data_IF_520661977087
#
_entry.id   IF_520661977087
#
_cell.length_a   1.000
_cell.length_b   1.000
_cell.length_c   1.000
_cell.angle_alpha   90.00
_cell.angle_beta   90.00
_cell.angle_gamma   90.00
#
_symmetry.space_group_name_H-M   'P 1'
#
loop_
_entity.id
_entity.type
_entity.pdbx_description
1 polymer ?
#
# COMPACT_ATOMS: atom_id res chain seq x y z
N UNK A 1 -12.09 -1.29 21.77
CA UNK A 1 -12.00 -1.92 20.08
C UNK A 1 -13.02 -2.70 20.46
N UNK A 2 -14.24 -3.17 19.09
CA UNK A 2 -14.55 -4.14 19.15
C UNK A 2 -14.22 -5.56 18.95
N UNK A 3 -12.46 -5.93 19.06
CA UNK A 3 -12.20 -7.19 18.86
C UNK A 3 -10.95 -7.42 19.42
N UNK A 4 -10.12 -8.24 19.31
CA UNK A 4 -8.81 -8.50 20.40
C UNK A 4 -7.28 -8.56 19.32
N UNK A 5 -6.25 -8.69 20.06
CA UNK A 5 -5.34 -8.25 19.14
C UNK A 5 -4.90 -9.68 17.86
N UNK A 6 -6.04 -10.77 19.12
CA UNK A 6 -5.40 -12.09 17.78
C UNK A 6 -6.57 -12.18 16.72
N UNK A 7 -7.67 -11.79 16.83
CA UNK A 7 -8.45 -11.44 15.98
C UNK A 7 -8.28 -10.62 14.53
N UNK A 8 -7.87 -9.53 15.18
CA UNK A 8 -6.87 -8.29 14.28
C UNK A 8 -6.04 -9.00 13.25
N UNK A 9 -4.76 -9.78 14.03
CA UNK A 9 -3.60 -10.28 13.24
C UNK A 9 -4.21 -11.53 12.13
N UNK A 10 -5.52 -12.32 13.11
CA UNK A 10 -5.87 -13.58 12.42
C UNK A 10 -6.33 -13.43 10.63
N UNK A 11 -7.13 -11.76 10.65
CA UNK A 11 -7.55 -11.00 9.50
C UNK A 11 -6.41 -10.75 8.71
N UNK A 12 -5.20 -10.58 9.22
CA UNK A 12 -3.90 -10.23 7.88
C UNK A 12 -3.15 -11.28 7.44
N UNK A 13 -3.22 -12.65 8.28
CA UNK A 13 -3.24 -13.69 7.81
C UNK A 13 -3.69 -14.34 6.98
N UNK A 14 -5.26 -14.05 7.23
CA UNK A 14 -6.23 -14.38 6.50
C UNK A 14 -6.00 -14.03 4.92
N UNK A 15 -6.10 -12.59 5.33
CA UNK A 15 -6.10 -11.77 3.69
C UNK A 15 -4.69 -12.36 3.21
N UNK A 16 -3.34 -12.15 3.76
CA UNK A 16 -2.15 -12.40 3.13
C UNK A 16 -1.81 -13.66 2.63
N UNK A 17 -2.56 -14.79 3.44
CA UNK A 17 -2.84 -16.21 2.53
C UNK A 17 -3.35 -16.23 1.25
N UNK A 18 -4.49 -15.79 1.43
CA UNK A 18 -5.45 -15.78 0.23
C UNK A 18 -5.15 -14.56 -1.14
N UNK A 19 -4.63 -13.66 -0.75
CA UNK A 19 -4.03 -13.20 -1.74
C UNK A 19 -2.57 -13.48 -2.12
N UNK A 20 -1.92 -14.11 -1.74
CA UNK A 20 -0.81 -15.10 -2.49
C UNK A 20 -1.11 -15.89 -3.40
N UNK A 21 0.07 -15.86 -4.46
CA UNK A 21 1.49 -14.71 -5.02
C UNK A 21 0.41 -13.38 -5.81
N UNK A 22 -0.51 -12.76 -5.26
CA UNK A 22 -0.49 -11.70 -6.08
C UNK A 22 0.34 -10.25 -5.65
N UNK A 23 0.54 -10.13 -4.11
CA UNK A 23 1.56 -9.54 -3.39
C UNK A 23 2.83 -9.22 -4.20
N UNK A 24 3.10 -10.35 -4.66
CA UNK A 24 4.38 -9.94 -5.52
C UNK A 24 4.63 -9.17 -6.96
N UNK A 25 3.09 -9.12 -7.35
CA UNK A 25 2.64 -8.31 -8.78
C UNK A 25 2.25 -7.05 -8.20
N UNK A 26 1.92 -6.60 -6.93
CA UNK A 26 2.13 -5.50 -6.45
C UNK A 26 2.95 -4.73 -6.05
N UNK A 27 3.95 -5.40 -5.71
CA UNK A 27 5.38 -4.93 -5.23
C UNK A 27 6.04 -4.83 -6.39
N UNK A 28 5.89 -5.29 -7.67
CA UNK A 28 6.57 -5.10 -9.29
C UNK A 28 6.44 -3.92 -9.76
N UNK A 29 4.86 -3.73 -9.43
CA UNK A 29 4.21 -2.30 -10.06
C UNK A 29 4.30 -1.30 -9.19
N UNK A 30 4.56 -1.32 -7.82
CA UNK A 30 5.36 -0.44 -6.79
C UNK A 30 6.27 -0.02 -7.35
N UNK A 31 7.62 -1.07 -7.92
CA UNK A 31 8.80 -0.69 -8.19
C UNK A 31 8.62 0.03 -9.51
N UNK A 32 7.64 -0.65 -10.40
CA UNK A 32 7.46 0.63 -11.85
C UNK A 32 7.05 2.03 -11.64
N UNK A 33 6.18 2.43 -10.56
CA UNK A 33 6.03 3.53 -9.96
C UNK A 33 6.94 4.02 -9.53
N UNK A 34 7.90 3.66 -8.93
CA UNK A 34 9.34 4.26 -8.23
C UNK A 34 10.18 4.62 -9.38
N UNK A 35 10.40 3.57 -10.31
CA UNK A 35 10.72 4.24 -11.42
C UNK A 35 10.67 5.20 -12.42
N UNK A 36 9.04 5.10 -12.54
CA UNK A 36 8.48 6.39 -13.53
C UNK A 36 8.43 7.82 -12.62
N UNK A 37 8.22 7.67 -11.25
CA UNK A 37 8.67 8.82 -10.75
C UNK A 37 10.29 9.10 -10.89
N UNK A 38 11.22 8.64 -10.91
CA UNK A 38 12.49 8.62 -11.16
C UNK A 38 12.81 9.24 -12.81
N UNK A 39 12.40 8.81 -13.58
CA UNK A 39 12.26 8.56 -14.82
C UNK A 39 11.67 9.95 -15.80
N UNK A 40 10.39 9.81 -15.28
CA UNK A 40 9.17 10.83 -15.61
C UNK A 40 9.48 10.72 -17.70
N UNK A 41 8.79 10.37 -17.73
CA UNK A 41 8.06 9.95 -19.05
C UNK A 41 6.92 10.48 -19.37
N UNK A 42 6.27 10.53 -20.98
CA UNK A 42 5.05 11.46 -21.20
C UNK A 42 4.02 10.87 -20.27
N UNK A 43 3.59 9.39 -20.09
CA UNK A 43 2.77 8.91 -19.50
C UNK A 43 3.00 8.57 -18.03
N UNK A 44 4.28 8.93 -17.45
CA UNK A 44 4.05 8.75 -15.95
C UNK A 44 3.29 8.81 -15.48
N UNK A 45 3.19 9.90 -14.66
CA UNK A 45 2.06 10.80 -13.52
C UNK A 45 0.32 9.78 -13.79
N UNK A 46 0.22 9.83 -15.14
CA UNK A 46 -1.37 9.12 -15.73
C UNK A 46 -1.08 7.52 -14.95
N UNK A 47 -0.10 6.65 -15.14
CA UNK A 47 0.49 5.57 -15.06
C UNK A 47 0.67 5.26 -13.39
N UNK A 48 1.10 6.08 -12.81
CA UNK A 48 1.07 5.99 -11.10
C UNK A 48 -0.01 6.59 -10.62
N UNK A 49 -0.90 7.09 -11.13
CA UNK A 49 -1.96 7.99 -10.60
C UNK A 49 -3.17 6.59 -10.68
N UNK A 50 -3.20 6.03 -11.29
CA UNK A 50 -4.16 5.13 -12.00
C UNK A 50 -3.81 4.00 -11.18
N UNK A 51 -1.87 3.09 -10.95
CA UNK A 51 -1.96 2.35 -9.89
C UNK A 51 -2.17 2.80 -8.55
N UNK A 52 -2.11 4.00 -8.07
CA UNK A 52 -2.38 4.52 -6.77
C UNK A 52 -3.82 4.17 -6.67
N UNK A 53 -4.70 4.70 -7.68
CA UNK A 53 -5.98 4.31 -7.53
C UNK A 53 -6.54 2.97 -7.35
N UNK A 54 -5.89 1.80 -8.17
CA UNK A 54 -5.92 0.89 -7.96
C UNK A 54 -5.62 0.24 -6.69
N UNK A 55 -4.50 0.68 -5.85
CA UNK A 55 -4.40 -0.29 -4.57
C UNK A 55 -5.32 0.64 -3.72
N UNK A 56 -5.73 1.79 -3.51
CA UNK A 56 -6.68 2.61 -3.04
C UNK A 56 -8.40 1.64 -2.77
N UNK A 57 -8.49 1.23 -4.11
CA UNK A 57 -9.46 0.36 -4.35
C UNK A 57 -9.35 -0.70 -3.46
N UNK A 58 -8.43 -1.31 -4.21
CA UNK A 58 -8.15 -2.44 -3.54
C UNK A 58 -8.20 -3.03 -2.03
N UNK A 59 -7.74 -1.99 -1.52
CA UNK A 59 -7.45 -2.12 0.01
C UNK A 59 -8.58 -1.84 0.41
N UNK A 60 -9.58 -0.63 -0.19
CA UNK A 60 -10.73 0.11 0.70
C UNK A 60 -11.80 -1.40 -0.06
N UNK A 61 -12.05 -2.16 -0.62
CA UNK A 61 -12.65 -3.40 -1.44
C UNK A 61 -12.08 -4.62 -0.44
N UNK A 62 -11.32 -4.51 -1.14
CA UNK A 62 -10.50 -6.40 -0.54
C UNK A 62 -10.50 -6.56 0.94
N UNK A 63 -9.58 -5.91 1.25
CA UNK A 63 -9.47 -5.48 2.67
C UNK A 63 -10.27 -5.19 3.85
N UNK A 64 -10.78 -3.95 3.19
CA UNK A 64 -11.76 -3.62 4.63
C UNK A 64 -13.28 -4.08 4.27
N UNK A 65 -13.60 -4.11 2.51
CA UNK A 65 -14.95 -4.75 3.18
C UNK A 65 -15.02 -6.34 2.83
N UNK A 66 -14.54 -6.75 2.10
CA UNK A 66 -14.43 -8.24 2.35
C UNK A 66 -13.84 -8.52 3.37
N UNK A 67 -12.90 -8.51 4.06
CA UNK A 67 -12.29 -9.35 5.11
C UNK A 67 -12.16 -8.55 7.05
N UNK A 68 -11.85 -7.20 6.41
CA UNK A 68 -11.86 -6.83 7.75
C UNK A 68 -13.53 -6.31 8.70
N UNK A 69 -14.53 -6.22 7.76
CA UNK A 69 -15.60 -6.19 8.06
C UNK A 69 -15.91 -7.66 8.88
N UNK A 70 -15.77 -8.57 8.58
CA UNK A 70 -15.80 -9.41 9.90
C UNK A 70 -16.04 -9.21 11.00
N UNK A 71 -15.27 -8.82 11.92
CA UNK A 71 -14.62 -8.53 13.10
C UNK A 71 -15.14 -7.03 13.24
N UNK A 72 -15.12 -6.21 12.58
CA UNK A 72 -15.12 -4.87 12.85
C UNK A 72 -16.43 -4.12 11.89
N UNK A 73 -17.40 -3.56 12.15
CA UNK A 73 -18.32 -2.91 11.43
C UNK A 73 -17.88 -1.90 10.63
N UNK A 74 -17.20 -1.03 11.71
CA UNK A 74 -16.43 0.69 11.14
C UNK A 74 -15.41 -0.07 9.70
N UNK A 75 -14.99 -0.92 9.74
CA UNK A 75 -14.52 -1.39 8.39
C UNK A 75 -15.09 -0.64 7.20
N UNK A 76 -16.93 -1.19 7.18
CA UNK A 76 -17.26 -0.40 6.01
C UNK A 76 -17.26 1.01 5.44
N UNK A 77 -16.83 1.50 6.70
CA UNK A 77 -16.91 3.01 7.20
C UNK A 77 -15.08 3.66 6.10
N UNK A 78 -14.38 2.37 6.83
CA UNK A 78 -12.90 2.63 6.31
C UNK A 78 -12.88 2.25 5.21
N UNK A 79 -13.26 1.50 4.28
CA UNK A 79 -13.81 0.73 3.09
C UNK A 79 -14.08 1.86 2.03
N UNK A 80 -14.96 2.41 2.33
CA UNK A 80 -15.90 3.51 1.39
C UNK A 80 -14.77 4.94 1.53
N UNK A 81 -13.92 5.30 2.62
CA UNK A 81 -13.26 6.03 2.57
C UNK A 81 -11.73 6.08 1.50
N UNK A 82 -11.55 4.45 1.58
CA UNK A 82 -10.46 4.14 0.09
C UNK A 82 -10.60 4.41 -0.55
N UNK A 83 -11.89 3.50 -1.08
CA UNK A 83 -12.49 3.66 -2.58
C UNK A 83 -12.65 5.02 -2.85
N UNK A 84 -13.18 6.02 -2.02
CA UNK A 84 -13.26 7.87 -2.28
C UNK A 84 -12.23 8.10 -2.60
N UNK A 85 -10.71 7.94 -1.80
CA UNK A 85 -9.56 8.00 -1.94
C UNK A 85 -9.10 7.76 -3.53
N UNK A 86 -8.88 6.59 -3.88
CA UNK A 86 -9.06 5.89 -5.02
C UNK A 86 -9.28 6.53 -6.16
N UNK A 87 -11.35 7.16 -5.82
CA UNK A 87 -11.57 7.83 -7.10
C UNK A 87 -10.92 9.41 -7.26
N UNK A 88 -10.80 9.58 -6.21
CA UNK A 88 -9.84 11.33 -6.57
C UNK A 88 -8.59 11.20 -7.18
N UNK A 89 -7.69 10.00 -6.86
CA UNK A 89 -6.78 9.82 -7.53
C UNK A 89 -7.23 9.50 -9.40
N UNK A 90 -7.89 9.04 -9.76
CA UNK A 90 -8.70 8.94 -10.79
C UNK A 90 -8.85 10.05 -11.37
N UNK A 91 -9.89 10.64 -10.91
CA UNK A 91 -10.33 12.68 -10.99
C UNK A 91 -9.26 13.08 -10.86
N UNK A 92 -8.63 13.47 -10.33
CA UNK A 92 -7.79 14.60 -10.03
C UNK A 92 -6.42 14.26 -11.15
N UNK A 93 -5.97 13.06 -11.22
CA UNK A 93 -4.36 12.37 -11.31
C UNK A 93 -4.98 12.11 -12.91
N UNK A 94 -5.68 11.64 -13.21
CA UNK A 94 -5.92 11.02 -14.69
C UNK A 94 -6.67 12.36 -15.75
N UNK A 95 -8.49 12.23 -15.08
CA UNK A 95 -9.09 13.47 -16.01
C UNK A 95 -8.83 14.93 -15.50
N UNK A 96 -8.08 15.67 -14.58
CA UNK A 96 -7.49 16.72 -14.49
C UNK A 96 -6.02 16.88 -14.91
N UNK A 97 -5.43 15.88 -14.67
CA UNK A 97 -3.53 16.16 -14.72
C UNK A 97 -3.32 17.19 -13.86
N UNK A 98 -3.49 17.06 -12.45
CA UNK A 98 -3.20 17.73 -11.64
C UNK A 98 -2.46 17.00 -10.71
N UNK A 99 -1.95 15.98 -10.82
CA UNK A 99 -0.98 15.28 -9.89
C UNK A 99 -0.13 14.92 -10.47
N UNK A 100 1.21 15.15 -10.57
CA UNK A 100 2.36 15.54 -11.11
C UNK A 100 3.42 14.88 -10.36
N UNK A 101 4.64 13.84 -10.45
CA UNK A 101 5.49 13.20 -10.29
C UNK A 101 7.14 13.60 -10.50
N UNK A 102 7.71 14.22 -9.74
CA UNK A 102 9.00 14.37 -10.18
C UNK A 102 10.29 13.92 -9.23
N UNK A 103 11.55 13.49 -9.60
CA UNK A 103 12.22 13.50 -8.89
C UNK A 103 13.14 14.72 -8.87
N UNK A 104 12.57 15.84 -8.35
CA UNK A 104 12.68 17.31 -7.46
C UNK A 104 13.73 16.66 -6.52
N UNK A 105 14.56 17.88 -5.84
CA UNK A 105 15.88 18.00 -4.71
C UNK A 105 14.74 19.01 -3.89
N UNK A 106 13.39 19.03 -4.14
CA UNK A 106 12.77 19.84 -2.83
C UNK A 106 13.17 18.93 -1.35
N UNK A 107 13.04 19.69 -0.52
CA UNK A 107 12.42 18.80 0.70
C UNK A 107 11.61 18.22 0.77
N UNK A 108 10.21 18.34 0.30
CA UNK A 108 9.19 17.16 -0.01
C UNK A 108 9.56 15.81 -1.12
N UNK A 109 10.45 16.04 -1.63
CA UNK A 109 10.81 14.85 -2.15
C UNK A 109 11.47 14.02 -2.08
N UNK A 110 12.24 14.34 -1.07
CA UNK A 110 13.67 14.28 0.12
C UNK A 110 12.44 13.29 1.14
N UNK A 111 11.75 13.34 1.78
CA UNK A 111 10.55 12.78 2.11
C UNK A 111 10.28 11.85 1.48
N UNK A 112 9.24 11.97 0.07
CA UNK A 112 8.87 11.32 -0.30
C UNK A 112 9.76 9.75 -0.89
N UNK A 113 11.13 10.28 -0.86
CA UNK A 113 12.01 9.38 -1.61
C UNK A 113 12.11 8.37 -0.16
N UNK A 114 12.62 8.85 1.57
CA UNK A 114 12.62 8.06 2.27
C UNK A 114 11.23 6.92 2.98
N UNK A 115 10.17 7.83 2.41
CA UNK A 115 8.80 6.69 3.12
C UNK A 115 8.83 5.69 2.36
N UNK A 116 9.23 5.87 0.50
CA UNK A 116 9.29 4.87 -0.23
C UNK A 116 10.16 3.92 0.20
N UNK A 117 11.90 4.05 0.31
CA UNK A 117 12.43 3.50 0.96
C UNK A 117 12.31 2.77 2.16
N UNK A 118 11.78 2.98 3.47
CA UNK A 118 11.19 2.51 3.96
C UNK A 118 9.88 1.92 4.08
N UNK A 119 9.10 2.20 2.69
CA UNK A 119 7.80 1.05 2.68
C UNK A 119 8.85 -0.28 1.92
N UNK A 120 9.46 -0.24 1.37
CA UNK A 120 9.92 -0.93 0.50
C UNK A 120 10.58 -2.15 0.65
N UNK A 121 11.59 -1.74 1.65
CA UNK A 121 13.18 -1.89 2.07
C UNK A 121 13.31 -2.47 3.24
N UNK A 122 12.91 -1.85 4.13
CA UNK A 122 13.02 -1.64 5.73
C UNK A 122 11.65 -2.61 6.06
N UNK A 123 10.37 -2.28 5.49
CA UNK A 123 9.36 -2.88 6.41
C UNK A 123 9.72 -4.76 5.81
N UNK A 124 9.59 -4.86 4.96
CA UNK A 124 9.58 -6.30 4.70
C UNK A 124 10.60 -6.89 5.10
N UNK A 125 12.52 -6.21 5.29
CA UNK A 125 12.97 -6.68 5.93
C UNK A 125 12.68 -7.16 7.01
N UNK A 126 12.13 -6.41 8.13
CA UNK A 126 11.61 -6.13 9.61
C UNK A 126 10.99 -8.09 9.66
N UNK A 127 10.11 -8.32 8.56
CA UNK A 127 9.28 -9.43 8.46
C UNK A 127 10.07 -10.61 8.14
N UNK A 128 11.08 -10.66 7.25
CA UNK A 128 11.53 -11.78 7.03
C UNK A 128 12.39 -12.32 8.25
N UNK A 129 12.92 -11.01 8.94
CA UNK A 129 14.41 -11.20 10.16
C UNK A 129 13.58 -11.93 10.92
N UNK A 130 12.52 -12.11 10.97
CA UNK A 130 11.50 -13.11 12.00
C UNK A 130 11.18 -14.12 11.35
N UNK A 131 11.25 -14.56 10.56
CA UNK A 131 11.44 -15.99 9.46
C UNK A 131 13.03 -16.11 9.55
N UNK A 132 13.87 -15.32 9.46
CA UNK A 132 14.93 -16.15 9.64
C UNK A 132 15.97 -16.78 10.77
N UNK A 133 15.61 -15.56 11.87
CA UNK A 133 15.69 -15.57 13.15
C UNK A 133 15.40 -15.52 14.42
N UNK A 134 14.63 -16.98 14.45
CA UNK A 134 13.13 -17.15 15.62
C UNK A 134 13.40 -17.24 16.86
N UNK A 135 14.87 -17.43 17.25
CA UNK A 135 15.72 -18.33 18.57
C UNK A 135 16.45 -17.06 19.46
N UNK A 136 16.69 -15.75 18.29
CA UNK A 136 17.49 -14.62 18.75
C UNK A 136 17.08 -14.01 19.32
N UNK A 137 15.32 -13.68 19.60
CA UNK A 137 14.95 -12.55 20.58
C UNK A 137 14.64 -13.42 21.78
N UNK A 138 14.55 -14.47 21.95
CA UNK A 138 14.00 -15.28 23.44
C UNK A 138 15.06 -15.39 24.36
N UNK A 139 16.27 -14.41 24.03
CA UNK A 139 17.62 -14.67 25.08
C UNK A 139 17.41 -13.13 25.44
N UNK A 140 16.47 -12.03 25.85
CA UNK A 140 16.67 -11.09 26.58
C UNK A 140 15.46 -10.81 27.50
#
# INVERSE_FOLDING_TARGET
MPFNKEEFLGVFEHYNKSVFPLQIAFVLLALVMVYLAYKNFRYSDTIINNSLAFYWIWIGIVYHICFFSAINRAAYLFGILFITQGLVFLYAGVLKKKLNYSAGKSLVAYFGWTFIAYALIFYPQRRTSGFLLPGLLDLC
#
